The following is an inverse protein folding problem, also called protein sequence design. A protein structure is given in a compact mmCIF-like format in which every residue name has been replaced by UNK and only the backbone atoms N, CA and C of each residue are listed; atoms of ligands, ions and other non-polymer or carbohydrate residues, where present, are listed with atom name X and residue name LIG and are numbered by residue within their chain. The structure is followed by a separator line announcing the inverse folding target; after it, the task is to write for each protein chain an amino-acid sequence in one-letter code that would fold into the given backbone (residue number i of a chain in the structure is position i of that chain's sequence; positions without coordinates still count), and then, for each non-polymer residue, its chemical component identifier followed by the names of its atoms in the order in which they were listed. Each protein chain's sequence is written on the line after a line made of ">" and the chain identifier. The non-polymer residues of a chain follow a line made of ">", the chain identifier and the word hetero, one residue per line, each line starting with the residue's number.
data_IF_236655028552
#
_entry.id   IF_236655028552
#
_cell.length_a   1.000
_cell.length_b   1.000
_cell.length_c   1.000
_cell.angle_alpha   90.00
_cell.angle_beta   90.00
_cell.angle_gamma   90.00
#
_symmetry.space_group_name_H-M   'P 1'
#
loop_
_entity.id
_entity.type
_entity.pdbx_description
1 polymer ?
#
# COMPACT_ATOMS: atom_id res chain seq x y z
N UNK A 1 -74.23 -101.98 -10.94
CA UNK A 1 -74.60 -100.85 -12.10
C UNK A 1 -74.04 -99.65 -11.56
N UNK A 2 -73.14 -99.15 -12.28
CA UNK A 2 -73.10 -98.26 -13.59
C UNK A 2 -73.78 -96.95 -13.44
N UNK A 3 -73.18 -95.93 -13.22
CA UNK A 3 -72.19 -95.68 -14.68
C UNK A 3 -71.70 -94.15 -14.44
N UNK A 4 -70.22 -94.27 -14.44
CA UNK A 4 -68.58 -93.79 -14.78
C UNK A 4 -69.53 -92.75 -15.89
N UNK A 5 -69.64 -91.57 -15.74
CA UNK A 5 -69.12 -90.62 -16.86
C UNK A 5 -68.11 -89.29 -16.42
N UNK A 6 -67.11 -89.99 -16.97
CA UNK A 6 -66.23 -89.36 -17.98
C UNK A 6 -66.10 -88.12 -18.19
N UNK A 7 -65.40 -87.63 -18.27
CA UNK A 7 -64.73 -86.27 -18.77
C UNK A 7 -65.08 -85.98 -20.23
N UNK A 8 -65.66 -84.11 -20.20
CA UNK A 8 -66.21 -84.02 -21.30
C UNK A 8 -64.86 -82.68 -20.90
N UNK A 9 -63.80 -82.81 -21.47
CA UNK A 9 -62.72 -81.55 -21.95
C UNK A 9 -63.30 -80.75 -22.97
N UNK A 10 -63.87 -79.62 -22.40
CA UNK A 10 -64.61 -78.53 -23.45
C UNK A 10 -63.03 -78.07 -23.82
N UNK A 11 -63.17 -78.20 -24.94
CA UNK A 11 -62.27 -78.04 -26.00
C UNK A 11 -62.59 -76.42 -26.36
N UNK A 12 -62.25 -75.79 -24.91
CA UNK A 12 -62.27 -74.23 -25.21
C UNK A 12 -60.70 -73.17 -25.98
N UNK A 13 -60.65 -73.63 -26.72
CA UNK A 13 -59.63 -72.68 -28.18
C UNK A 13 -58.45 -72.76 -27.63
N UNK A 14 -57.52 -74.16 -27.46
CA UNK A 14 -56.32 -74.13 -27.59
C UNK A 14 -55.87 -72.72 -28.68
N UNK A 15 -57.07 -72.11 -29.87
CA UNK A 15 -56.70 -70.85 -30.99
C UNK A 15 -56.19 -70.17 -30.34
N UNK A 16 -57.21 -69.47 -28.86
CA UNK A 16 -56.76 -68.57 -28.65
C UNK A 16 -56.30 -68.03 -27.30
N UNK A 17 -55.72 -69.27 -26.45
CA UNK A 17 -54.31 -69.49 -25.98
C UNK A 17 -53.46 -69.34 -26.55
N UNK A 18 -52.90 -70.17 -27.76
CA UNK A 18 -51.78 -69.78 -28.89
C UNK A 18 -52.18 -68.46 -29.30
N UNK A 19 -52.83 -68.08 -29.34
CA UNK A 19 -52.99 -66.52 -29.69
C UNK A 19 -52.04 -65.20 -29.01
N UNK A 20 -52.85 -65.48 -27.34
CA UNK A 20 -52.38 -64.50 -26.21
C UNK A 20 -51.04 -65.03 -25.77
N UNK A 21 -50.09 -66.36 -25.91
CA UNK A 21 -49.19 -66.70 -25.94
C UNK A 21 -48.18 -66.09 -27.22
N UNK A 22 -48.41 -66.02 -28.39
CA UNK A 22 -47.86 -65.70 -29.52
C UNK A 22 -47.54 -63.90 -29.51
N UNK A 23 -48.63 -63.16 -28.28
CA UNK A 23 -48.77 -62.14 -28.69
C UNK A 23 -47.67 -61.78 -27.50
N UNK A 24 -47.59 -62.55 -26.15
CA UNK A 24 -46.83 -62.10 -25.37
C UNK A 24 -45.21 -62.29 -25.58
N UNK A 25 -45.51 -63.66 -26.47
CA UNK A 25 -43.68 -63.48 -26.96
C UNK A 25 -43.48 -62.59 -27.75
N UNK A 26 -43.78 -62.11 -28.50
CA UNK A 26 -44.14 -60.72 -29.35
C UNK A 26 -43.71 -60.02 -28.67
N UNK A 27 -44.35 -59.28 -27.53
CA UNK A 27 -44.24 -57.98 -26.35
C UNK A 27 -42.73 -58.58 -25.97
N UNK A 28 -42.47 -60.00 -24.93
CA UNK A 28 -41.06 -60.47 -24.90
C UNK A 28 -39.85 -59.93 -25.44
N UNK A 29 -40.18 -60.14 -26.64
CA UNK A 29 -39.03 -60.64 -28.06
C UNK A 29 -38.73 -58.69 -28.09
N UNK A 30 -39.80 -57.84 -28.00
CA UNK A 30 -40.13 -56.12 -28.27
C UNK A 30 -39.33 -55.93 -27.17
N UNK A 31 -39.47 -55.90 -25.77
CA UNK A 31 -38.63 -55.96 -24.66
C UNK A 31 -37.17 -56.33 -24.65
N UNK A 32 -36.58 -57.29 -24.94
CA UNK A 32 -35.48 -58.33 -25.13
C UNK A 32 -34.36 -57.11 -26.22
N UNK A 33 -35.05 -56.87 -27.21
CA UNK A 33 -34.50 -56.21 -28.28
C UNK A 33 -33.85 -54.79 -27.61
N UNK A 34 -35.05 -53.95 -27.50
CA UNK A 34 -35.00 -52.99 -26.57
C UNK A 34 -33.95 -52.86 -25.58
N UNK A 35 -33.65 -53.85 -24.89
CA UNK A 35 -32.70 -53.83 -23.50
C UNK A 35 -31.68 -53.75 -24.20
N UNK A 36 -31.42 -54.51 -25.50
CA UNK A 36 -29.92 -54.85 -25.72
C UNK A 36 -29.50 -53.89 -27.27
N UNK A 37 -30.50 -52.95 -27.36
CA UNK A 37 -30.20 -51.69 -27.97
C UNK A 37 -29.62 -50.82 -26.88
N UNK A 38 -30.39 -50.58 -26.21
CA UNK A 38 -30.08 -49.52 -25.26
C UNK A 38 -28.83 -50.10 -24.54
N UNK A 39 -28.18 -51.54 -23.96
CA UNK A 39 -27.22 -52.12 -23.49
C UNK A 39 -25.82 -51.88 -24.53
N UNK A 40 -26.45 -51.88 -25.90
CA UNK A 40 -25.28 -51.32 -26.93
C UNK A 40 -24.32 -50.03 -26.83
N UNK A 41 -25.58 -49.09 -27.13
CA UNK A 41 -25.09 -47.83 -26.87
C UNK A 41 -24.49 -47.26 -25.48
N UNK A 42 -24.88 -48.26 -24.56
CA UNK A 42 -24.71 -48.05 -23.26
C UNK A 42 -22.50 -48.39 -23.12
N UNK A 43 -23.03 -49.38 -23.43
CA UNK A 43 -21.03 -50.16 -23.38
C UNK A 43 -20.19 -49.50 -24.49
N UNK A 44 -20.72 -48.42 -25.86
CA UNK A 44 -20.00 -47.57 -26.06
C UNK A 44 -19.64 -46.24 -25.93
N UNK A 45 -20.80 -45.67 -24.89
CA UNK A 45 -20.93 -44.21 -23.68
C UNK A 45 -20.12 -44.30 -23.01
N UNK A 46 -20.11 -45.41 -22.67
CA UNK A 46 -19.32 -45.40 -20.88
C UNK A 46 -17.64 -45.20 -21.01
N UNK A 47 -17.01 -46.16 -21.97
CA UNK A 47 -16.19 -45.56 -22.12
C UNK A 47 -15.51 -44.51 -22.44
N UNK A 48 -16.11 -44.10 -23.52
CA UNK A 48 -16.27 -42.17 -23.89
C UNK A 48 -16.09 -41.21 -23.29
N UNK A 49 -16.83 -41.33 -22.14
CA UNK A 49 -17.01 -41.00 -21.08
C UNK A 49 -15.70 -41.21 -19.96
N UNK A 50 -15.64 -41.77 -19.70
CA UNK A 50 -14.30 -42.36 -18.72
C UNK A 50 -13.31 -41.99 -19.29
N UNK A 51 -13.06 -41.81 -20.96
CA UNK A 51 -11.60 -41.11 -21.74
C UNK A 51 -11.99 -39.74 -21.28
N UNK A 52 -12.86 -39.17 -21.48
CA UNK A 52 -13.02 -37.74 -21.26
C UNK A 52 -12.73 -37.29 -19.55
N UNK A 53 -13.37 -38.39 -19.05
CA UNK A 53 -12.93 -37.59 -17.76
C UNK A 53 -11.42 -37.70 -16.93
N UNK A 54 -11.02 -38.38 -17.89
CA UNK A 54 -9.16 -38.90 -17.67
C UNK A 54 -8.74 -37.98 -18.29
N UNK A 55 -9.12 -37.17 -19.33
CA UNK A 55 -8.31 -36.17 -20.19
C UNK A 55 -8.83 -34.48 -19.09
N UNK A 56 -9.59 -34.76 -18.54
CA UNK A 56 -10.22 -33.43 -17.84
C UNK A 56 -9.19 -33.82 -16.22
N UNK A 57 -8.98 -34.78 -16.09
CA UNK A 57 -8.25 -34.79 -14.73
C UNK A 57 -6.83 -34.58 -14.83
N UNK A 58 -6.11 -34.72 -15.84
CA UNK A 58 -5.09 -34.42 -16.32
C UNK A 58 -4.74 -32.72 -16.74
N UNK A 59 -5.63 -32.42 -17.73
CA UNK A 59 -6.02 -31.32 -17.33
C UNK A 59 -5.73 -30.58 -15.94
N UNK A 60 -6.94 -30.62 -15.08
CA UNK A 60 -6.96 -30.53 -14.10
C UNK A 60 -5.95 -30.04 -13.19
N UNK A 61 -4.94 -31.25 -13.18
CA UNK A 61 -3.48 -31.87 -12.33
C UNK A 61 -2.39 -30.33 -12.84
N UNK A 62 -2.56 -30.31 -14.90
CA UNK A 62 -1.53 -29.14 -14.91
C UNK A 62 -1.81 -28.11 -14.47
N UNK A 63 -3.24 -27.18 -15.36
CA UNK A 63 -3.73 -26.15 -14.03
C UNK A 63 -3.40 -25.90 -12.62
N UNK A 64 -3.49 -26.93 -11.75
CA UNK A 64 -3.38 -26.94 -10.29
C UNK A 64 -2.11 -26.66 -10.09
N UNK A 65 -1.06 -26.74 -11.22
CA UNK A 65 0.45 -27.15 -10.83
C UNK A 65 0.91 -25.49 -11.60
N UNK A 66 -0.04 -25.14 -12.15
CA UNK A 66 0.59 -23.64 -12.95
C UNK A 66 0.56 -22.16 -11.96
N UNK A 67 -0.91 -22.76 -11.29
CA UNK A 67 -1.46 -22.19 -10.46
C UNK A 67 -0.64 -22.04 -9.08
N UNK A 68 0.02 -23.19 -8.71
CA UNK A 68 0.35 -22.96 -7.86
C UNK A 68 2.09 -22.61 -7.79
N UNK A 69 2.70 -22.44 -9.05
CA UNK A 69 4.02 -21.53 -9.74
C UNK A 69 3.34 -20.04 -9.62
N UNK A 70 2.48 -19.58 -10.14
CA UNK A 70 2.15 -18.40 -10.61
C UNK A 70 1.96 -17.55 -9.02
N UNK A 71 0.94 -18.60 -8.44
CA UNK A 71 1.10 -17.77 -6.67
C UNK A 71 2.24 -17.67 -5.91
N UNK A 72 3.38 -18.40 -6.32
CA UNK A 72 4.40 -18.58 -5.73
C UNK A 72 5.50 -17.29 -6.56
N UNK A 73 5.23 -17.17 -7.67
CA UNK A 73 5.80 -15.87 -8.47
C UNK A 73 5.56 -14.33 -7.53
N UNK A 74 3.98 -14.94 -8.05
CA UNK A 74 3.15 -13.28 -6.93
C UNK A 74 3.59 -13.35 -5.85
N UNK A 75 3.89 -13.70 -4.95
CA UNK A 75 4.20 -13.33 -3.72
C UNK A 75 5.86 -13.15 -3.55
N UNK A 76 7.14 -13.49 -4.34
CA UNK A 76 7.89 -12.83 -4.62
C UNK A 76 8.24 -11.70 -5.07
N UNK A 77 7.47 -11.44 -5.89
CA UNK A 77 6.87 -9.77 -6.64
C UNK A 77 6.44 -9.04 -5.82
N UNK A 78 5.84 -9.66 -4.84
CA UNK A 78 4.81 -8.69 -3.66
C UNK A 78 6.17 -8.21 -2.54
N UNK A 79 6.89 -9.22 -2.47
CA UNK A 79 7.63 -9.22 -1.57
C UNK A 79 8.70 -7.67 -2.24
N UNK A 80 8.98 -8.16 -2.86
CA UNK A 80 10.00 -7.34 -3.88
C UNK A 80 9.69 -5.93 -3.74
N UNK A 81 8.49 -5.74 -4.34
CA UNK A 81 7.37 -4.04 -4.06
C UNK A 81 7.59 -3.85 -3.10
N UNK A 82 7.75 -4.23 -2.08
CA UNK A 82 7.69 -3.82 -0.50
C UNK A 82 9.05 -3.38 0.00
N UNK A 83 9.96 -4.26 -0.29
CA UNK A 83 11.22 -3.48 -0.41
C UNK A 83 11.87 -2.45 -1.37
N UNK A 84 11.39 -2.34 -2.50
CA UNK A 84 12.00 -1.14 -3.47
C UNK A 84 10.99 0.16 -2.91
N UNK A 85 9.64 0.25 -2.37
CA UNK A 85 9.02 1.15 -1.66
C UNK A 85 9.76 1.44 -0.51
N UNK A 86 10.15 0.66 0.37
CA UNK A 86 11.10 1.24 1.33
C UNK A 86 12.16 2.02 0.96
N UNK A 87 13.15 1.34 0.01
CA UNK A 87 14.68 1.71 -0.33
C UNK A 87 13.99 3.39 -0.65
N UNK A 88 12.78 3.48 -1.89
CA UNK A 88 12.84 4.45 -2.26
C UNK A 88 12.12 5.94 -1.07
N UNK A 89 11.41 5.25 -0.26
CA UNK A 89 11.09 6.59 0.82
C UNK A 89 12.48 6.74 1.82
N UNK A 90 13.93 6.04 2.22
CA UNK A 90 14.90 6.43 2.45
C UNK A 90 15.39 7.12 1.67
N UNK A 91 15.90 7.16 0.27
CA UNK A 91 15.87 7.65 -0.47
C UNK A 91 15.43 8.90 -0.69
N UNK A 92 14.39 9.01 -1.04
CA UNK A 92 13.72 10.61 -0.90
C UNK A 92 14.35 11.29 0.57
N UNK A 93 14.22 10.62 1.36
CA UNK A 93 14.34 11.29 3.02
C UNK A 93 15.49 11.76 2.77
N UNK A 94 16.76 10.81 2.13
CA UNK A 94 18.16 11.33 1.87
C UNK A 94 18.87 12.64 1.29
N UNK A 95 17.68 12.62 0.18
CA UNK A 95 17.97 13.85 -0.88
C UNK A 95 17.16 14.76 -0.26
N UNK A 96 16.20 15.12 0.40
CA UNK A 96 15.47 16.10 0.94
C UNK A 96 16.52 16.33 2.23
N UNK A 97 17.34 15.62 2.83
CA UNK A 97 18.34 16.19 3.87
C UNK A 97 19.70 17.13 3.87
N UNK A 98 19.97 16.45 2.09
CA UNK A 98 20.87 16.88 1.20
C UNK A 98 21.05 17.99 1.03
N UNK A 99 19.76 18.47 0.34
CA UNK A 99 18.98 19.75 -0.13
C UNK A 99 18.61 21.10 1.13
N UNK A 100 18.38 20.26 2.46
CA UNK A 100 17.83 21.95 3.27
C UNK A 100 19.91 21.73 4.00
N UNK A 101 20.53 20.74 4.08
CA UNK A 101 21.84 21.09 4.57
C UNK A 101 22.62 22.19 3.30
N UNK A 102 22.60 22.01 2.25
CA UNK A 102 22.92 22.83 1.60
C UNK A 102 22.51 24.02 1.63
N UNK A 103 21.11 23.85 1.57
CA UNK A 103 20.04 25.16 2.16
C UNK A 103 20.63 25.98 3.18
N UNK A 104 21.05 25.67 4.00
CA UNK A 104 21.39 25.92 5.39
C UNK A 104 22.73 26.94 5.04
N UNK A 105 23.13 25.87 4.67
CA UNK A 105 25.20 26.67 4.58
C UNK A 105 24.68 27.92 3.80
N UNK A 106 24.15 27.48 2.57
CA UNK A 106 23.89 28.51 1.38
C UNK A 106 23.32 30.19 2.92
N UNK A 107 22.76 29.94 3.63
CA UNK A 107 22.07 30.92 4.66
C UNK A 107 23.18 31.32 5.46
N UNK A 108 23.87 30.47 6.13
CA UNK A 108 24.64 31.16 7.04
C UNK A 108 25.88 31.79 6.47
N UNK A 109 26.20 31.08 5.02
CA UNK A 109 27.52 32.12 4.44
C UNK A 109 26.60 33.71 3.80
N UNK A 110 25.81 33.61 3.37
CA UNK A 110 24.65 35.10 3.25
C UNK A 110 24.92 36.44 4.52
N UNK A 111 23.99 35.24 5.40
CA UNK A 111 24.83 36.07 6.67
C UNK A 111 25.86 36.15 7.17
N UNK A 112 26.93 35.40 7.52
CA UNK A 112 28.24 35.96 7.56
C UNK A 112 29.30 36.90 6.45
N UNK A 113 28.78 37.25 5.58
CA UNK A 113 28.89 37.96 4.44
C UNK A 113 28.41 39.56 4.73
N UNK A 114 27.35 39.53 4.77
CA UNK A 114 26.09 40.45 5.70
C UNK A 114 26.72 41.35 6.77
N UNK A 115 26.72 40.77 7.46
CA UNK A 115 27.34 41.05 9.37
C UNK A 115 28.80 41.23 9.35
N UNK A 116 29.85 41.04 8.22
CA UNK A 116 30.88 40.59 8.61
C UNK A 116 31.58 40.30 9.42
N UNK A 117 31.06 38.67 10.35
CA UNK A 117 31.18 38.58 11.35
C UNK A 117 30.99 36.45 11.34
N UNK A 118 32.40 35.73 11.87
CA UNK A 118 32.33 34.74 11.74
C UNK A 118 30.98 33.90 12.81
N UNK A 119 30.24 33.28 12.05
CA UNK A 119 29.32 32.40 13.40
C UNK A 119 30.20 31.23 14.00
N UNK A 120 29.15 31.14 15.63
CA UNK A 120 29.03 29.81 15.73
C UNK A 120 27.93 28.73 15.17
N UNK A 121 28.61 27.72 15.13
CA UNK A 121 27.63 26.61 13.74
C UNK A 121 27.00 26.24 14.88
N UNK A 122 25.89 25.64 15.22
CA UNK A 122 25.04 24.53 16.45
C UNK A 122 25.50 25.32 17.34
N UNK A 123 24.83 25.87 17.34
CA UNK A 123 24.68 27.02 18.73
C UNK A 123 23.93 26.40 20.30
N UNK A 124 25.05 25.63 20.71
CA UNK A 124 23.73 25.36 22.22
C UNK A 124 23.90 25.90 23.11
N UNK A 125 23.62 27.39 23.89
CA UNK A 125 24.06 28.22 24.65
C UNK A 125 23.26 27.40 26.16
N UNK A 126 23.34 27.09 27.62
CA UNK A 126 22.85 27.04 28.70
C UNK A 126 21.60 27.62 28.91
N UNK A 127 21.47 28.80 28.76
CA UNK A 127 19.93 29.16 28.45
C UNK A 127 19.13 28.88 27.96
N UNK A 128 19.31 27.86 26.42
CA UNK A 128 18.50 27.48 25.70
C UNK A 128 18.00 26.24 25.79
N UNK A 129 18.56 25.53 27.47
CA UNK A 129 18.03 24.48 27.93
C UNK A 129 17.71 22.96 27.17
N UNK A 130 18.94 23.12 26.31
CA UNK A 130 19.02 21.84 25.61
C UNK A 130 19.01 22.13 24.09
N UNK A 131 18.28 23.39 23.78
CA UNK A 131 17.93 23.65 22.23
C UNK A 131 19.01 24.25 21.44
N UNK A 132 19.10 24.05 20.15
CA UNK A 132 20.43 24.63 19.41
C UNK A 132 19.65 25.75 18.21
N UNK A 133 20.62 26.41 17.90
CA UNK A 133 20.36 27.00 17.13
C UNK A 133 21.72 27.33 15.28
N UNK A 134 20.63 27.35 14.38
CA UNK A 134 21.91 26.17 13.45
C UNK A 134 23.06 27.46 13.32
N UNK A 135 22.80 29.14 13.93
CA UNK A 135 24.27 29.73 13.64
C UNK A 135 24.18 31.02 14.69
N UNK A 136 25.29 31.26 15.14
CA UNK A 136 24.86 32.45 15.98
C UNK A 136 26.00 33.25 15.88
N UNK A 137 25.60 34.89 15.43
CA UNK A 137 26.71 35.84 15.52
C UNK A 137 26.22 36.71 16.76
N UNK A 138 27.58 36.86 17.56
CA UNK A 138 27.50 36.66 18.59
C UNK A 138 27.45 38.55 18.95
N UNK A 139 28.41 39.22 18.18
CA UNK A 139 28.69 40.83 18.37
C UNK A 139 27.09 41.34 17.42
N UNK A 140 26.64 41.09 16.43
CA UNK A 140 25.39 41.34 16.16
C UNK A 140 24.08 40.99 16.86
N UNK A 141 24.52 40.52 17.86
CA UNK A 141 23.54 39.63 18.73
C UNK A 141 22.24 39.01 17.87
N UNK A 142 22.53 38.45 16.45
CA UNK A 142 21.84 37.75 15.32
C UNK A 142 22.00 36.30 15.72
N UNK A 143 20.91 35.24 16.04
CA UNK A 143 20.70 33.70 15.64
C UNK A 143 20.25 33.53 14.60
N UNK A 144 20.43 32.19 13.72
CA UNK A 144 20.16 32.31 12.49
C UNK A 144 19.20 31.33 12.67
N UNK A 145 18.44 30.36 12.15
CA UNK A 145 17.14 29.51 12.09
C UNK A 145 16.81 29.59 11.08
N UNK A 146 17.23 28.33 10.43
CA UNK A 146 16.54 27.49 9.08
C UNK A 146 15.25 26.72 9.06
N UNK A 147 14.22 27.05 8.53
CA UNK A 147 13.19 26.49 8.39
C UNK A 147 12.56 25.22 7.69
N UNK A 148 12.77 24.42 7.92
CA UNK A 148 12.25 23.01 7.15
C UNK A 148 11.15 23.17 6.48
N UNK A 149 11.21 22.11 5.21
CA UNK A 149 9.52 22.00 4.93
C UNK A 149 8.74 20.87 5.77
N UNK A 150 9.08 20.45 7.09
CA UNK A 150 8.26 19.68 7.90
C UNK A 150 7.66 20.99 8.28
N UNK A 151 8.12 21.88 8.70
CA UNK A 151 7.54 23.23 9.64
C UNK A 151 6.06 23.53 8.82
N UNK A 152 6.29 23.24 7.88
CA UNK A 152 4.79 24.25 7.03
C UNK A 152 3.78 23.21 6.49
N UNK A 153 4.14 21.89 5.75
CA UNK A 153 3.22 21.09 5.63
C UNK A 153 2.75 19.96 6.39
N UNK A 154 1.67 20.50 6.87
CA UNK A 154 0.30 19.16 8.18
C UNK A 154 0.23 18.41 7.38
N UNK A 155 0.55 17.48 6.29
CA UNK A 155 0.37 16.40 5.39
C UNK A 155 1.18 14.98 6.29
N UNK A 156 0.12 14.38 6.29
CA UNK A 156 -0.15 13.03 7.39
C UNK A 156 0.61 11.89 6.91
N UNK A 157 1.93 12.33 5.80
CA UNK A 157 3.30 11.43 5.28
C UNK A 157 3.99 11.50 6.53
N UNK A 158 4.49 12.71 6.34
CA UNK A 158 6.11 13.04 7.39
C UNK A 158 5.39 12.57 9.06
N UNK A 159 4.45 13.50 9.55
CA UNK A 159 4.17 13.19 10.87
C UNK A 159 2.99 12.01 10.71
N UNK A 160 2.85 10.49 11.48
CA UNK A 160 2.09 9.71 11.60
C UNK A 160 0.97 10.65 13.26
N UNK A 161 1.61 11.21 13.80
CA UNK A 161 1.17 12.15 14.87
C UNK A 161 0.86 13.11 15.52
N UNK A 162 -0.33 13.82 15.79
CA UNK A 162 -0.14 15.42 15.66
C UNK A 162 0.32 15.82 16.88
N UNK A 163 0.69 15.23 18.07
CA UNK A 163 1.58 15.50 19.05
C UNK A 163 3.24 16.17 18.84
N UNK A 164 3.55 15.25 17.85
CA UNK A 164 5.02 15.42 17.05
C UNK A 164 4.99 16.90 16.36
N UNK A 165 4.09 17.06 16.13
CA UNK A 165 3.94 18.61 15.44
C UNK A 165 3.73 19.69 16.28
N UNK A 166 2.75 19.32 17.61
CA UNK A 166 3.08 20.49 18.70
C UNK A 166 3.61 20.51 19.35
N UNK A 167 4.99 19.19 19.38
CA UNK A 167 6.33 19.55 20.26
C UNK A 167 7.45 20.36 19.24
N UNK A 168 7.12 20.65 17.94
CA UNK A 168 7.90 20.75 16.40
C UNK A 168 7.32 22.83 17.07
N UNK A 169 6.55 22.65 17.07
CA UNK A 169 5.62 24.37 17.20
C UNK A 169 6.08 25.37 18.44
N UNK A 170 5.68 24.00 19.48
CA UNK A 170 6.34 24.81 20.74
C UNK A 170 7.85 25.14 21.20
N UNK A 171 8.54 24.21 20.45
CA UNK A 171 10.14 24.69 20.90
C UNK A 171 10.43 25.59 19.68
N UNK A 172 10.09 26.38 18.60
CA UNK A 172 10.31 27.39 17.66
C UNK A 172 9.73 28.38 18.54
N UNK A 173 8.13 28.17 19.33
CA UNK A 173 8.12 29.21 20.49
C UNK A 173 8.97 29.30 21.72
N UNK A 174 9.61 28.37 22.07
CA UNK A 174 10.53 28.42 22.70
C UNK A 174 11.44 29.21 22.64
N UNK A 175 12.34 28.82 21.24
CA UNK A 175 13.56 29.25 21.33
C UNK A 175 13.27 30.74 20.92
N UNK A 176 12.29 30.89 20.16
CA UNK A 176 11.84 32.78 19.70
C UNK A 176 11.90 33.44 21.62
N UNK A 177 10.80 32.78 22.25
CA UNK A 177 10.93 33.24 23.20
C UNK A 177 12.78 33.72 24.14
N UNK A 178 12.84 32.94 23.86
CA UNK A 178 14.50 32.93 24.94
C UNK A 178 15.59 33.88 24.08
N UNK A 179 15.65 33.78 22.52
CA UNK A 179 16.24 34.65 22.01
C UNK A 179 15.56 35.97 22.47
N UNK A 180 14.51 36.18 22.49
CA UNK A 180 14.20 37.60 22.85
C UNK A 180 14.34 37.84 24.43
N UNK A 181 14.20 36.98 25.01
CA UNK A 181 14.62 37.15 26.80
C UNK A 181 16.19 37.69 27.32
N UNK A 182 16.71 36.86 26.10
CA UNK A 182 18.31 37.21 26.34
C UNK A 182 18.72 38.59 24.92
N UNK A 183 18.11 39.15 24.63
CA UNK A 183 18.04 40.51 23.64
C UNK A 183 18.96 39.49 22.36
N UNK A 184 18.80 38.46 21.99
CA UNK A 184 18.96 38.20 20.86
C UNK A 184 17.70 38.14 19.50
N UNK A 185 18.09 38.45 18.66
CA UNK A 185 17.56 38.50 17.62
C UNK A 185 17.08 37.51 16.52
N UNK A 186 16.08 35.91 16.29
CA UNK A 186 16.26 35.34 15.48
C UNK A 186 15.78 35.77 14.39
N UNK A 187 17.05 35.79 13.96
CA UNK A 187 16.10 35.26 12.37
C UNK A 187 16.00 34.01 11.33
N UNK A 188 14.66 33.94 11.16
CA UNK A 188 14.06 32.82 10.57
C UNK A 188 14.31 32.97 9.28
N UNK A 189 14.58 31.48 8.26
CA UNK A 189 14.63 32.00 7.00
C UNK A 189 14.12 30.45 6.57
N UNK A 190 13.17 30.47 5.84
CA UNK A 190 11.98 29.06 5.23
C UNK A 190 13.11 28.67 4.17
N UNK A 191 12.97 27.31 4.18
CA UNK A 191 13.50 26.29 2.88
C UNK A 191 13.00 27.15 1.29
N UNK A 192 11.86 27.59 1.20
CA UNK A 192 11.34 28.36 0.44
C UNK A 192 11.50 29.28 -0.40
N UNK A 193 12.21 30.17 0.41
CA UNK A 193 12.32 31.64 0.01
C UNK A 193 13.72 31.77 -0.20
N UNK A 194 13.93 32.63 -0.86
CA UNK A 194 15.40 33.21 -1.70
C UNK A 194 16.17 33.53 -0.44
N UNK A 195 17.20 33.46 -0.21
CA UNK A 195 18.24 33.92 0.84
C UNK A 195 18.86 34.93 1.01
N UNK A 196 19.08 35.06 -0.36
CA UNK A 196 19.80 36.28 -1.40
C UNK A 196 19.10 37.72 -1.36
N UNK A 197 16.83 37.48 -1.03
CA UNK A 197 16.82 38.38 -0.83
C UNK A 197 15.72 38.77 0.50
N UNK A 198 16.13 37.30 1.39
CA UNK A 198 15.42 37.28 2.51
C UNK A 198 15.87 38.09 3.45
N UNK A 199 17.44 37.47 3.65
CA UNK A 199 18.03 37.75 4.95
C UNK A 199 18.35 39.22 4.62
N UNK A 200 19.08 39.97 3.68
CA UNK A 200 19.18 41.32 3.66
C UNK A 200 18.32 41.99 4.18
N UNK A 201 17.04 41.94 3.74
CA UNK A 201 15.45 42.45 4.10
C UNK A 201 15.42 42.67 5.33
N UNK A 202 15.45 41.22 5.86
CA UNK A 202 14.95 41.06 7.50
C UNK A 202 16.21 41.59 8.34
N UNK A 203 17.32 42.12 8.03
CA UNK A 203 18.67 42.62 8.58
C UNK A 203 18.41 43.66 8.49
N UNK A 204 18.42 44.54 7.16
CA UNK A 204 18.06 45.86 7.13
C UNK A 204 17.26 46.47 8.27
N UNK A 205 15.83 45.40 8.18
CA UNK A 205 14.82 45.81 8.72
C UNK A 205 15.27 45.98 10.58
N UNK A 206 15.48 44.87 10.76
CA UNK A 206 16.68 45.06 12.31
C UNK A 206 17.49 46.13 12.30
N UNK A 207 18.08 46.27 12.10
CA UNK A 207 18.87 47.78 11.64
C UNK A 207 18.34 48.75 11.74
N UNK A 208 17.57 49.11 11.36
CA UNK A 208 16.50 50.36 11.42
C UNK A 208 15.45 50.56 12.52
N UNK A 209 15.42 49.24 12.73
CA UNK A 209 14.89 49.12 14.60
C UNK A 209 15.82 49.84 15.87
N UNK A 210 17.05 49.05 15.63
CA UNK A 210 17.94 49.23 16.85
C UNK A 210 18.42 51.05 16.61
N UNK A 211 18.33 51.42 15.24
CA UNK A 211 18.91 52.95 15.01
C UNK A 211 17.53 53.88 15.44
N UNK A 212 16.31 53.18 15.28
CA UNK A 212 15.23 54.31 15.86
C UNK A 212 15.21 54.23 16.92
N UNK A 213 15.68 53.25 18.12
CA UNK A 213 15.50 53.31 19.30
C UNK A 213 16.62 54.25 20.20
N UNK A 214 18.09 54.40 19.39
CA UNK A 214 18.89 54.87 20.24
C UNK A 214 18.14 56.45 19.48
N UNK A 215 17.99 57.16 18.37
CA UNK A 215 17.09 58.07 18.26
C UNK A 215 16.19 58.64 19.36
N UNK A 216 15.22 58.23 20.31
CA UNK A 216 14.49 58.03 20.70
C UNK A 216 14.38 58.43 22.40
N UNK A 217 16.20 58.03 22.60
CA UNK A 217 16.63 58.04 24.22
C UNK A 217 17.44 59.67 24.37
N UNK A 218 17.39 60.21 23.67
CA UNK A 218 17.67 61.40 23.79
C UNK A 218 16.67 62.71 23.84
#
# INVERSE_FOLDING_TARGET
>A
MIFKRLLEPRSFEDKEINELVKKLQFYLCFLIIDRASYRDIFCNLVPELEKKIDELKNENIKIKTENTKLKHDKEEVEIENIKLKQDLDEFKKELESKKNRKFQEKCILITQILLNEEPIVEYRPSFMGGLELDAFFRINRIALEVQGAQHRFHSTSWYKDVKKLEDIVDHDRKKRTLCQLNGIYLLEVWYDENPEITIPKKIYKFREFINRKTFNLD
#
